data_IF_217384660884
#
_entry.id   IF_217384660884
#
_cell.length_a   1.000
_cell.length_b   1.000
_cell.length_c   1.000
_cell.angle_alpha   90.00
_cell.angle_beta   90.00
_cell.angle_gamma   90.00
#
_symmetry.space_group_name_H-M   'P 1'
#
loop_
_entity.id
_entity.type
_entity.pdbx_description
1 polymer ?
#
# COMPACT_ATOMS: atom_id res chain seq x y z
N UNK A 1 -12.64 -18.60 10.29
CA UNK A 1 -11.18 -18.09 11.21
C UNK A 1 -11.96 -18.92 12.86
N UNK A 2 -11.22 -19.31 14.03
CA UNK A 2 -11.66 -19.81 14.52
C UNK A 2 -11.38 -18.75 15.95
N UNK A 3 -11.74 -18.35 17.14
CA UNK A 3 -11.84 -17.84 18.06
C UNK A 3 -10.84 -18.52 19.10
N UNK A 4 -9.77 -17.57 19.22
CA UNK A 4 -8.87 -18.12 20.52
C UNK A 4 -9.83 -18.76 21.63
N UNK A 5 -9.76 -19.76 22.68
CA UNK A 5 -10.36 -20.45 23.63
C UNK A 5 -10.21 -19.33 24.41
N UNK A 6 -9.46 -18.27 24.87
CA UNK A 6 -9.62 -17.84 26.05
C UNK A 6 -10.34 -16.19 25.38
N UNK A 7 -10.67 -15.99 24.59
CA UNK A 7 -11.79 -15.03 24.16
C UNK A 7 -13.56 -15.60 24.18
N UNK A 8 -13.33 -16.43 24.16
CA UNK A 8 -14.94 -17.57 23.66
C UNK A 8 -14.94 -17.60 25.26
N UNK A 9 -14.00 -18.04 26.42
CA UNK A 9 -14.23 -17.83 27.91
C UNK A 9 -14.59 -16.73 28.60
N UNK A 10 -14.14 -15.55 28.38
CA UNK A 10 -14.14 -14.34 28.48
C UNK A 10 -15.91 -13.67 28.16
N UNK A 11 -16.01 -13.98 26.79
CA UNK A 11 -16.85 -13.51 26.32
C UNK A 11 -18.29 -14.56 27.01
N UNK A 12 -18.49 -15.80 27.05
CA UNK A 12 -19.15 -16.51 28.09
C UNK A 12 -19.13 -16.24 29.28
N UNK A 13 -18.18 -15.76 29.77
CA UNK A 13 -17.66 -15.60 31.81
C UNK A 13 -18.98 -14.34 31.43
N UNK A 14 -18.90 -13.47 30.80
CA UNK A 14 -19.35 -12.24 30.87
C UNK A 14 -20.90 -11.94 30.52
N UNK A 15 -21.52 -13.58 29.95
CA UNK A 15 -22.74 -13.90 29.67
C UNK A 15 -23.65 -13.77 28.34
N UNK A 16 -22.27 -13.65 27.35
CA UNK A 16 -22.70 -13.50 26.05
C UNK A 16 -23.32 -15.01 25.57
N UNK A 17 -24.32 -15.23 24.54
CA UNK A 17 -24.73 -16.40 24.36
C UNK A 17 -24.09 -17.18 23.02
N UNK A 18 -24.16 -18.13 22.70
CA UNK A 18 -23.21 -19.12 21.71
C UNK A 18 -24.09 -18.03 20.49
N UNK A 19 -24.99 -17.64 20.23
CA UNK A 19 -25.75 -16.94 18.85
C UNK A 19 -24.63 -15.64 18.97
N UNK A 20 -24.32 -14.72 20.01
CA UNK A 20 -23.86 -13.06 20.02
C UNK A 20 -22.26 -13.52 19.77
N UNK A 21 -21.79 -14.76 20.18
CA UNK A 21 -20.58 -15.36 20.28
C UNK A 21 -19.80 -15.58 18.32
N UNK A 22 -20.94 -16.09 18.09
CA UNK A 22 -21.26 -16.93 16.58
C UNK A 22 -21.38 -15.28 15.58
N UNK A 23 -22.11 -14.07 16.16
CA UNK A 23 -22.38 -12.80 15.27
C UNK A 23 -21.24 -11.89 15.44
N UNK A 24 -20.67 -11.77 16.62
CA UNK A 24 -19.55 -11.10 17.13
C UNK A 24 -18.17 -12.06 15.86
N UNK A 25 -18.19 -12.74 15.93
CA UNK A 25 -16.75 -13.48 15.36
C UNK A 25 -17.06 -13.42 13.71
N UNK A 26 -18.35 -13.23 13.29
CA UNK A 26 -18.20 -13.11 11.95
C UNK A 26 -18.28 -11.84 11.40
N UNK A 27 -18.46 -10.76 11.60
CA UNK A 27 -18.60 -9.75 11.90
C UNK A 27 -16.78 -9.36 12.22
N UNK A 28 -16.37 -9.74 12.89
CA UNK A 28 -14.81 -9.18 12.86
C UNK A 28 -14.00 -10.43 11.52
N UNK A 29 -14.60 -10.99 11.32
CA UNK A 29 -13.78 -12.22 10.17
C UNK A 29 -13.54 -11.01 9.17
N UNK A 30 -15.23 -10.96 9.00
CA UNK A 30 -15.57 -10.21 7.41
C UNK A 30 -14.76 -8.54 7.44
N UNK A 31 -14.81 -8.19 8.81
CA UNK A 31 -13.69 -6.76 9.08
C UNK A 31 -12.52 -7.33 8.11
N UNK A 32 -11.91 -8.70 8.76
CA UNK A 32 -10.81 -8.87 8.91
C UNK A 32 -10.48 -8.72 6.78
N UNK A 33 -11.03 -9.54 6.71
CA UNK A 33 -11.10 -9.68 5.03
C UNK A 33 -11.42 -8.52 4.29
N UNK A 34 -12.19 -7.56 4.68
CA UNK A 34 -11.86 -6.52 4.08
C UNK A 34 -10.64 -6.04 4.19
N UNK A 35 -9.98 -5.58 5.51
CA UNK A 35 -8.80 -5.24 5.93
C UNK A 35 -7.69 -5.63 5.24
N UNK A 36 -7.69 -6.37 5.06
CA UNK A 36 -6.90 -7.34 4.27
C UNK A 36 -7.01 -6.88 3.08
N UNK A 37 -7.92 -7.19 1.73
CA UNK A 37 -8.38 -6.43 0.73
C UNK A 37 -7.45 -4.92 0.59
N UNK A 38 -7.86 -4.37 1.57
CA UNK A 38 -7.18 -2.75 1.46
C UNK A 38 -5.96 -2.68 1.57
N UNK A 39 -4.92 -3.60 2.35
CA UNK A 39 -3.50 -4.00 2.06
C UNK A 39 -3.13 -3.71 0.77
N UNK A 40 -3.80 -5.35 0.50
CA UNK A 40 -3.29 -5.62 -1.24
C UNK A 40 -3.54 -4.34 -1.87
N UNK A 41 -4.31 -3.72 -1.89
CA UNK A 41 -4.71 -2.25 -2.66
C UNK A 41 -3.50 -1.33 -2.30
N UNK A 42 -3.22 -0.88 -1.30
CA UNK A 42 -2.49 -0.09 -0.89
C UNK A 42 -0.70 -0.61 -1.71
N UNK A 43 -0.31 -1.99 -0.91
CA UNK A 43 0.55 -2.53 -2.04
C UNK A 43 0.61 -2.29 -3.32
N UNK A 44 -0.45 -2.90 -4.04
CA UNK A 44 -0.24 -2.70 -6.04
C UNK A 44 -0.15 -1.66 -6.22
N UNK A 45 -0.77 -0.07 -4.98
CA UNK A 45 -0.58 1.19 -5.36
C UNK A 45 0.56 1.53 -5.26
N UNK A 46 1.76 1.36 -4.14
CA UNK A 46 2.84 1.60 -3.59
C UNK A 46 3.72 1.36 -5.28
N UNK A 47 3.85 0.17 -5.45
CA UNK A 47 3.97 -0.46 -6.54
C UNK A 47 4.12 0.23 -7.62
N UNK A 48 3.16 0.98 -8.21
CA UNK A 48 2.49 1.58 -8.99
C UNK A 48 3.51 2.63 -9.26
N UNK A 49 3.05 3.44 -7.71
CA UNK A 49 4.18 5.19 -7.59
C UNK A 49 5.26 4.62 -7.78
N UNK A 50 6.29 3.17 -7.18
CA UNK A 50 7.22 3.60 -7.61
C UNK A 50 8.46 3.17 -9.04
N UNK A 51 7.14 2.77 -9.72
CA UNK A 51 6.94 2.61 -11.57
C UNK A 51 7.24 4.22 -11.82
N UNK A 52 6.11 5.07 -11.28
CA UNK A 52 6.01 6.37 -12.02
C UNK A 52 7.15 7.00 -11.23
N UNK A 53 7.73 6.78 -10.21
CA UNK A 53 8.92 8.10 -9.67
C UNK A 53 9.86 7.07 -10.47
N UNK A 54 10.27 5.94 -10.68
CA UNK A 54 11.08 5.84 -11.53
C UNK A 54 11.39 6.44 -13.13
N UNK A 55 10.60 6.47 -13.88
CA UNK A 55 10.08 6.95 -15.09
C UNK A 55 10.06 8.31 -14.87
N UNK A 56 9.60 9.13 -14.10
CA UNK A 56 9.98 10.59 -13.44
C UNK A 56 11.42 11.17 -13.62
N UNK A 57 12.08 10.14 -13.10
CA UNK A 57 13.56 10.19 -12.81
C UNK A 57 14.27 10.20 -14.32
N UNK A 58 13.89 8.77 -14.86
CA UNK A 58 14.18 9.01 -15.97
C UNK A 58 13.99 10.31 -16.86
N UNK A 59 13.30 10.16 -17.21
CA UNK A 59 12.68 11.72 -17.92
C UNK A 59 13.46 13.05 -17.31
N UNK A 60 13.42 13.04 -16.53
CA UNK A 60 14.31 14.64 -15.38
C UNK A 60 15.58 14.60 -15.77
N UNK A 61 16.34 13.08 -15.91
CA UNK A 61 17.38 13.17 -16.10
C UNK A 61 17.90 13.01 -17.70
N UNK A 62 16.93 12.64 -18.66
CA UNK A 62 16.94 12.88 -20.47
C UNK A 62 16.52 14.20 -20.46
N UNK A 63 15.95 14.76 -19.46
CA UNK A 63 15.62 16.31 -20.18
C UNK A 63 16.84 17.58 -19.40
N UNK A 64 17.68 16.63 -18.61
CA UNK A 64 18.91 17.33 -17.76
C UNK A 64 19.90 17.45 -19.07
N UNK A 65 20.31 16.24 -19.41
CA UNK A 65 21.33 16.45 -20.62
C UNK A 65 20.90 16.86 -21.96
N UNK A 66 19.63 17.04 -22.33
CA UNK A 66 19.35 18.06 -23.27
C UNK A 66 19.57 19.18 -22.90
N UNK A 67 19.29 19.79 -21.77
CA UNK A 67 19.30 21.27 -21.76
C UNK A 67 21.16 21.75 -21.33
N UNK A 68 21.93 20.62 -20.85
CA UNK A 68 23.02 20.47 -20.87
C UNK A 68 23.67 20.44 -22.48
N UNK A 69 23.39 19.87 -23.71
CA UNK A 69 23.85 19.70 -24.57
C UNK A 69 23.74 21.28 -25.44
N UNK A 70 22.48 21.68 -25.05
CA UNK A 70 22.07 22.94 -25.69
C UNK A 70 22.93 23.94 -24.78
N UNK A 71 23.01 24.04 -23.70
CA UNK A 71 24.20 24.96 -22.77
C UNK A 71 25.26 24.86 -23.50
N UNK A 72 26.04 23.97 -23.79
CA UNK A 72 27.84 23.95 -24.03
C UNK A 72 27.90 24.15 -25.62
N UNK A 73 26.53 24.51 -26.23
CA UNK A 73 26.98 25.38 -27.98
C UNK A 73 27.61 26.23 -28.09
N UNK A 74 27.83 27.18 -26.67
CA UNK A 74 28.33 28.70 -27.10
C UNK A 74 29.79 29.02 -26.50
N UNK A 75 30.66 27.57 -26.29
CA UNK A 75 32.23 28.04 -25.96
C UNK A 75 33.20 27.44 -26.74
N UNK A 76 32.76 26.91 -27.84
CA UNK A 76 33.85 26.01 -28.77
C UNK A 76 33.79 26.65 -30.31
N UNK A 77 33.79 27.60 -30.52
CA UNK A 77 33.59 27.98 -31.86
C UNK A 77 34.20 28.89 -32.63
N UNK A 78 35.34 29.01 -32.84
CA UNK A 78 36.77 29.92 -32.88
C UNK A 78 36.18 31.29 -33.18
N UNK A 79 37.23 32.09 -34.08
CA UNK A 79 38.91 31.81 -34.17
C UNK A 79 39.72 32.75 -33.56
#
# INVERSE_FOLDING_TARGET
>A
MQLKQEILAALAACGATEAEIASITSYYADQLTAAQAAVDQINDNIASFQTQLMEATAHRDAIGEAIGKFVVSEQGGGP
#
